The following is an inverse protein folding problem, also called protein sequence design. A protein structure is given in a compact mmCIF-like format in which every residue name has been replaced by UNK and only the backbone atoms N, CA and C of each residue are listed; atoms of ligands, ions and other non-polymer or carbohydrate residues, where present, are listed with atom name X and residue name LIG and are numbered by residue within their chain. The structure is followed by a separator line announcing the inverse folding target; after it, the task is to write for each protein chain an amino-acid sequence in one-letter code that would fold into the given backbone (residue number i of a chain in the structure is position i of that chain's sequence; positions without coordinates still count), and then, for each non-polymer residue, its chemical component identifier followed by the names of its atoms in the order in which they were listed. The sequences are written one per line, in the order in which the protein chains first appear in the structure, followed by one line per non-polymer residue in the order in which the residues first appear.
data_IF_297559676221
#
_entry.id   IF_297559676221
#
_cell.length_a   1.000
_cell.length_b   1.000
_cell.length_c   1.000
_cell.angle_alpha   90.00
_cell.angle_beta   90.00
_cell.angle_gamma   90.00
#
_symmetry.space_group_name_H-M   'P 1'
#
loop_
_entity.id
_entity.type
_entity.pdbx_description
1 polymer ?
#
# COMPACT_ATOMS: atom_id res chain seq x y z
N UNK A 1 14.16 -8.05 -9.56
CA UNK A 1 12.77 -7.48 -9.81
C UNK A 1 12.77 -6.47 -8.67
N UNK A 2 13.09 -5.41 -9.10
CA UNK A 2 13.03 -4.43 -8.46
C UNK A 2 11.49 -3.95 -7.74
N UNK A 3 10.53 -3.25 -9.24
CA UNK A 3 9.23 -2.57 -9.14
C UNK A 3 8.47 -3.79 -10.00
N UNK A 4 7.42 -3.72 -9.10
CA UNK A 4 6.03 -4.11 -9.56
C UNK A 4 5.34 -2.95 -10.82
N UNK A 5 4.81 -2.86 -11.76
CA UNK A 5 4.24 -1.59 -12.66
C UNK A 5 2.53 -2.43 -12.62
N UNK A 6 2.23 -0.99 -11.93
CA UNK A 6 0.66 -1.12 -12.02
C UNK A 6 -0.03 -0.17 -13.23
N UNK A 7 -0.95 -0.47 -14.00
CA UNK A 7 -1.85 0.63 -14.37
C UNK A 7 -2.28 1.63 -14.05
N UNK A 8 -2.06 2.75 -14.90
CA UNK A 8 -1.27 3.15 -16.13
C UNK A 8 0.14 3.17 -15.85
N UNK A 9 1.00 3.08 -15.38
CA UNK A 9 2.45 3.12 -15.41
C UNK A 9 2.88 3.76 -14.30
N UNK A 10 2.53 2.91 -12.23
CA UNK A 10 2.94 3.21 -11.20
C UNK A 10 3.78 2.42 -10.92
N UNK A 11 5.31 2.78 -10.36
CA UNK A 11 5.75 1.19 -9.87
C UNK A 11 5.76 1.17 -8.64
N UNK A 12 5.70 0.25 -8.18
CA UNK A 12 5.54 -0.50 -6.41
C UNK A 12 6.80 -1.25 -6.17
N UNK A 13 7.86 -0.72 -5.15
CA UNK A 13 8.98 -1.30 -5.29
C UNK A 13 8.85 -2.36 -4.55
N UNK A 14 9.30 -4.06 -4.51
CA UNK A 14 9.22 -4.73 -3.86
C UNK A 14 10.57 -4.62 -2.57
N UNK A 15 11.25 -3.67 -2.43
CA UNK A 15 11.56 -3.49 -1.15
C UNK A 15 10.68 -3.17 -0.50
N UNK A 16 10.39 -3.26 1.10
CA UNK A 16 9.34 -3.11 2.05
C UNK A 16 9.56 -2.16 2.80
N UNK A 17 10.58 -1.97 2.80
CA UNK A 17 11.09 -0.58 3.68
C UNK A 17 11.56 0.26 3.00
N UNK A 18 11.74 0.46 1.81
CA UNK A 18 11.51 1.65 0.96
C UNK A 18 9.77 1.69 0.96
N UNK A 19 9.63 0.64 0.54
CA UNK A 19 7.55 0.73 -0.14
C UNK A 19 6.60 1.72 1.58
N UNK A 20 6.82 1.00 2.78
CA UNK A 20 6.31 1.56 3.68
C UNK A 20 6.76 3.03 3.90
N UNK A 21 8.42 3.26 3.76
CA UNK A 21 8.52 5.04 3.67
C UNK A 21 8.01 5.48 2.84
N UNK A 22 7.63 5.44 1.56
CA UNK A 22 7.90 6.04 0.40
C UNK A 22 6.71 6.64 -0.19
N UNK A 23 5.69 5.03 0.03
CA UNK A 23 4.46 4.71 -1.21
C UNK A 23 3.40 4.57 -0.65
N UNK A 24 3.18 4.12 0.62
CA UNK A 24 1.90 3.96 1.08
C UNK A 24 1.87 5.12 2.28
N UNK A 25 0.42 5.42 2.92
CA UNK A 25 -0.21 6.29 3.76
C UNK A 25 -0.96 5.78 4.44
N UNK A 26 -1.06 5.45 5.78
CA UNK A 26 -2.21 5.70 6.73
C UNK A 26 -2.84 6.81 7.07
N UNK A 27 -4.65 7.30 6.59
CA UNK A 27 -4.54 8.31 6.92
C UNK A 27 -5.75 8.00 8.15
N UNK A 28 -5.68 8.29 9.03
CA UNK A 28 -7.20 8.42 10.32
C UNK A 28 -7.88 9.80 10.28
N UNK A 29 -8.89 9.67 9.96
CA UNK A 29 -9.84 10.75 10.08
C UNK A 29 -10.66 10.45 11.04
N UNK A 30 -12.05 11.58 10.79
CA UNK A 30 -13.48 11.25 11.35
C UNK A 30 -14.12 10.23 10.30
N UNK A 31 -13.88 9.86 9.07
CA UNK A 31 -14.67 9.03 8.61
C UNK A 31 -14.20 7.60 8.48
N UNK A 32 -12.97 7.19 9.18
CA UNK A 32 -12.11 6.25 9.82
C UNK A 32 -10.94 6.36 9.08
N UNK A 33 -9.96 5.01 9.21
CA UNK A 33 -8.82 4.73 8.86
C UNK A 33 -8.64 4.23 7.32
N UNK A 34 -8.17 5.06 6.55
CA UNK A 34 -7.63 4.57 5.09
C UNK A 34 -5.98 4.21 4.77
N UNK A 35 -6.00 3.30 3.95
CA UNK A 35 -4.64 2.90 3.84
C UNK A 35 -4.57 3.06 2.19
N UNK A 36 -4.17 3.89 1.44
CA UNK A 36 -3.52 4.72 0.09
C UNK A 36 -2.22 4.81 -0.38
N UNK A 37 -1.69 4.99 -1.41
CA UNK A 37 -0.57 5.06 -2.10
C UNK A 37 -0.48 5.94 -1.96
N UNK A 38 0.55 6.41 -2.30
CA UNK A 38 1.52 8.25 -1.64
C UNK A 38 2.20 8.44 -3.35
N UNK A 39 1.88 7.60 -4.06
CA UNK A 39 2.37 7.66 -5.84
C UNK A 39 1.48 7.74 -6.73
N UNK A 40 0.23 7.58 -6.17
CA UNK A 40 -1.06 7.44 -7.18
C UNK A 40 -2.26 7.60 -6.45
N UNK A 41 -3.30 8.24 -7.13
CA UNK A 41 -4.13 7.73 -6.78
C UNK A 41 -5.21 6.89 -6.53
N UNK A 42 -4.83 5.73 -5.39
CA UNK A 42 -5.08 4.51 -5.00
C UNK A 42 -5.92 4.16 -3.72
N UNK A 43 -7.02 3.83 -3.26
CA UNK A 43 -6.91 3.31 -1.84
C UNK A 43 -7.22 1.47 -2.16
N UNK A 44 -5.94 1.22 -1.17
CA UNK A 44 -6.18 -0.32 -1.09
C UNK A 44 -7.30 -0.89 0.26
N UNK A 45 -7.33 -0.01 1.30
CA UNK A 45 -8.13 -0.31 2.13
C UNK A 45 -8.59 0.94 3.01
N UNK A 46 -10.00 0.63 3.13
CA UNK A 46 -10.89 1.57 3.91
C UNK A 46 -11.27 0.98 5.20
N UNK A 47 -11.26 1.23 6.42
CA UNK A 47 -12.02 0.90 7.82
C UNK A 47 -13.33 2.01 8.23
N UNK A 48 -14.22 2.12 8.98
CA UNK A 48 -14.82 2.79 9.89
C UNK A 48 -14.25 2.85 10.75
N UNK A 49 -13.45 1.91 11.31
CA UNK A 49 -12.60 2.18 12.76
C UNK A 49 -11.48 3.52 12.67
N UNK A 50 -11.77 4.64 13.76
CA UNK A 50 -10.69 5.57 14.02
C UNK A 50 -9.44 4.83 15.05
N UNK A 51 -9.68 3.62 15.60
CA UNK A 51 -9.26 3.08 16.52
C UNK A 51 -7.91 1.76 15.98
N UNK A 52 -7.60 2.24 15.11
CA UNK A 52 -6.81 0.30 14.77
C UNK A 52 -5.47 1.34 15.37
N UNK A 53 -4.58 0.02 15.97
CA UNK A 53 -3.23 0.43 16.83
C UNK A 53 -2.23 0.14 15.81
N UNK A 54 -1.46 1.37 15.80
CA UNK A 54 -0.08 1.17 14.99
C UNK A 54 0.63 -0.12 14.76
N UNK A 55 0.75 -1.09 15.49
CA UNK A 55 1.58 -1.90 15.35
C UNK A 55 0.07 -2.71 14.15
N UNK A 56 -0.95 -2.76 14.17
CA UNK A 56 -2.10 -3.31 13.35
C UNK A 56 -1.94 -2.52 12.23
N UNK A 57 -1.70 -0.76 11.85
CA UNK A 57 -1.84 -0.23 10.86
C UNK A 57 -0.44 -0.90 10.04
N UNK A 58 0.71 -0.60 10.49
CA UNK A 58 2.36 -1.20 10.12
C UNK A 58 1.98 -2.44 9.41
N UNK A 59 1.20 -3.63 10.53
CA UNK A 59 1.13 -4.76 9.28
C UNK A 59 -0.06 -5.12 8.35
N UNK A 60 -0.92 -4.22 8.38
CA UNK A 60 -2.05 -3.90 7.11
C UNK A 60 -1.10 -3.45 6.39
N UNK A 61 -0.07 -2.44 6.32
CA UNK A 61 0.58 -1.47 5.16
C UNK A 61 1.47 -2.77 4.76
N UNK A 62 2.31 -3.69 5.72
CA UNK A 62 3.07 -4.69 5.46
C UNK A 62 1.84 -5.92 4.29
N UNK A 63 0.69 -6.61 4.75
CA UNK A 63 -0.10 -7.52 3.66
C UNK A 63 0.06 -6.50 2.45
N UNK A 64 -0.91 -5.17 2.76
CA UNK A 64 -0.74 -4.44 1.14
C UNK A 64 0.41 -4.75 0.23
N UNK A 65 2.02 -4.76 0.71
CA UNK A 65 2.92 -4.64 0.10
C UNK A 65 2.89 -6.38 -0.07
N UNK A 66 3.07 -7.39 0.61
CA UNK A 66 2.66 -8.68 0.26
C UNK A 66 1.58 -8.78 -0.58
N UNK A 67 0.46 -7.93 -1.07
CA UNK A 67 -0.41 -8.69 -2.00
C UNK A 67 0.15 -7.69 -3.53
N UNK A 68 0.52 -6.79 -3.25
CA UNK A 68 1.31 -6.50 -4.63
C UNK A 68 2.34 -6.87 -5.16
N UNK A 69 3.29 -7.53 -4.43
CA UNK A 69 4.25 -8.07 -4.56
C UNK A 69 3.67 -9.66 -5.18
N UNK A 70 2.93 -10.03 -4.83
CA UNK A 70 1.66 -11.35 -5.06
C UNK A 70 1.20 -10.83 -6.65
N UNK A 71 0.75 -9.80 -7.47
CA UNK A 71 0.29 -9.07 -7.74
C UNK A 71 -1.19 -9.21 -8.02
N UNK A 72 -1.94 -9.02 -6.78
CA UNK A 72 -3.11 -9.32 -6.34
C UNK A 72 -3.60 -7.81 -6.61
N UNK A 73 -3.13 -7.06 -6.41
CA UNK A 73 -3.50 -6.00 -7.28
C UNK A 73 -3.37 -5.51 -9.05
N UNK A 74 -3.20 -6.84 -10.08
CA UNK A 74 -2.49 -6.68 -10.95
C UNK A 74 -1.07 -6.10 -11.63
N UNK A 75 -0.80 -5.78 -12.58
CA UNK A 75 0.35 -5.65 -12.74
C UNK A 75 1.45 -6.57 -13.01
N UNK A 76 2.80 -5.94 -13.63
CA UNK A 76 3.74 -7.32 -13.90
C UNK A 76 5.18 -7.03 -12.99
N UNK A 77 6.20 -7.68 -13.44
CA UNK A 77 7.34 -7.73 -12.80
C UNK A 77 7.98 -6.35 -13.56
N UNK A 78 8.85 -5.99 -13.39
CA UNK A 78 9.69 -4.87 -14.16
C UNK A 78 11.04 -5.88 -13.70
N UNK A 79 11.98 -5.82 -14.89
CA UNK A 79 13.43 -6.24 -15.02
C UNK A 79 14.07 -4.97 -14.21
#
# INVERSE_FOLDING_TARGET
MKYIRMSPNVEYSTDREFFLEHQILCIVSREGTKFCSLIENRLFMRSLSRHISKRMQLHIMCEIHEDICRFRYGGEPVE
#
